data_IF_134931849564
#
_entry.id   IF_134931849564
#
_cell.length_a   1.000
_cell.length_b   1.000
_cell.length_c   1.000
_cell.angle_alpha   90.00
_cell.angle_beta   90.00
_cell.angle_gamma   90.00
#
_symmetry.space_group_name_H-M   'P 1'
#
loop_
_entity.id
_entity.type
_entity.pdbx_description
1 polymer ?
#
# COMPACT_ATOMS: atom_id res chain seq x y z
N UNK A 1 -39.13 65.02 48.56
CA UNK A 1 -38.51 65.70 47.12
C UNK A 1 -37.22 64.59 47.00
N UNK A 2 -37.10 64.51 45.35
CA UNK A 2 -36.32 63.64 45.08
C UNK A 2 -34.67 63.53 45.05
N UNK A 3 -34.23 62.48 44.91
CA UNK A 3 -32.72 62.23 44.09
C UNK A 3 -32.55 60.87 44.42
N UNK A 4 -32.57 59.84 43.35
CA UNK A 4 -32.05 59.35 42.68
C UNK A 4 -30.45 58.87 42.71
N UNK A 5 -30.36 58.00 42.79
CA UNK A 5 -28.77 57.40 42.39
C UNK A 5 -29.06 55.88 41.61
N UNK A 6 -28.45 56.61 40.59
CA UNK A 6 -28.39 55.13 39.44
C UNK A 6 -27.01 54.66 39.95
N UNK A 7 -26.69 53.66 39.21
CA UNK A 7 -25.03 53.31 38.55
C UNK A 7 -24.58 52.15 39.17
N UNK A 8 -24.24 51.20 38.62
CA UNK A 8 -23.78 50.64 37.24
C UNK A 8 -23.52 49.30 37.54
N UNK A 9 -24.12 48.55 37.12
CA UNK A 9 -23.47 46.35 37.19
C UNK A 9 -23.37 46.29 35.94
N UNK A 10 -21.83 46.35 35.75
CA UNK A 10 -21.08 46.13 34.12
C UNK A 10 -21.29 44.20 34.26
N UNK A 11 -22.10 44.44 33.47
CA UNK A 11 -22.13 42.67 32.25
C UNK A 11 -21.46 42.69 31.31
N UNK A 12 -19.94 42.07 31.81
CA UNK A 12 -18.62 41.50 30.64
C UNK A 12 -19.49 40.74 30.16
N UNK A 13 -19.99 40.51 28.51
CA UNK A 13 -20.23 39.64 27.97
C UNK A 13 -18.41 38.99 27.15
N UNK A 14 -17.96 38.31 27.88
CA UNK A 14 -17.00 37.47 26.54
C UNK A 14 -17.55 36.89 25.76
N UNK A 15 -16.80 37.57 24.58
CA UNK A 15 -17.10 36.86 23.43
C UNK A 15 -15.89 35.72 23.29
N UNK A 16 -16.54 34.06 23.10
CA UNK A 16 -15.74 33.11 22.60
C UNK A 16 -15.32 33.23 21.49
N UNK A 17 -14.34 33.52 20.90
CA UNK A 17 -13.86 33.39 19.62
C UNK A 17 -13.47 31.71 19.28
N UNK A 18 -14.37 31.38 19.18
CA UNK A 18 -14.18 30.00 18.55
C UNK A 18 -12.99 29.65 17.50
N UNK A 19 -12.00 29.61 17.64
CA UNK A 19 -11.00 29.30 16.39
C UNK A 19 -10.92 28.08 16.31
N UNK A 20 -11.70 27.53 15.05
CA UNK A 20 -12.05 26.63 14.41
C UNK A 20 -10.26 26.35 14.17
N UNK A 21 -9.95 25.38 14.67
CA UNK A 21 -8.53 24.60 14.33
C UNK A 21 -9.50 23.50 13.03
N UNK A 22 -9.13 24.03 12.04
CA UNK A 22 -8.73 23.25 10.72
C UNK A 22 -7.64 22.31 10.84
N UNK A 23 -7.88 20.84 11.30
CA UNK A 23 -7.21 19.65 11.25
C UNK A 23 -6.38 19.53 9.99
N UNK A 24 -5.17 20.26 10.08
CA UNK A 24 -4.46 19.83 8.17
C UNK A 24 -3.76 18.23 8.69
N UNK A 25 -4.87 17.49 8.25
CA UNK A 25 -4.15 16.16 7.88
C UNK A 25 -3.26 16.08 7.13
N UNK A 26 -2.00 16.25 7.76
CA UNK A 26 -0.92 15.59 6.46
C UNK A 26 -1.30 14.92 5.48
N UNK A 27 -1.14 15.64 4.16
CA UNK A 27 -1.53 14.83 3.12
C UNK A 27 -0.83 13.25 3.10
N UNK A 28 -1.35 12.45 2.50
CA UNK A 28 -0.62 10.86 2.71
C UNK A 28 0.72 11.13 2.21
N UNK A 29 1.47 10.03 3.21
CA UNK A 29 2.79 9.89 3.36
C UNK A 29 3.47 9.50 1.66
N UNK A 30 3.49 10.49 0.77
CA UNK A 30 3.67 9.93 -0.75
C UNK A 30 5.29 9.61 -0.56
N UNK A 31 6.09 8.61 0.06
CA UNK A 31 7.74 8.15 -0.28
C UNK A 31 7.75 7.89 -1.69
N UNK A 32 8.64 8.79 -2.10
CA UNK A 32 9.41 8.28 -3.18
C UNK A 32 10.54 7.50 -3.15
N UNK A 33 10.38 6.28 -3.69
CA UNK A 33 11.29 5.41 -3.68
C UNK A 33 12.73 6.50 -4.54
N UNK A 34 13.45 6.14 -4.00
CA UNK A 34 14.74 6.42 -3.94
C UNK A 34 16.35 5.41 -4.84
N UNK A 35 15.40 3.80 -3.94
CA UNK A 35 16.04 3.06 -3.89
C UNK A 35 14.95 1.60 -3.87
N UNK A 36 14.58 0.91 -5.01
CA UNK A 36 14.04 -0.16 -4.61
C UNK A 36 14.70 -1.38 -5.10
N UNK A 37 14.32 -2.85 -4.38
CA UNK A 37 15.13 -3.95 -4.37
C UNK A 37 13.50 -4.73 -4.48
N UNK A 38 13.73 -5.72 -5.28
CA UNK A 38 12.80 -6.73 -5.36
C UNK A 38 13.06 -8.22 -4.77
N UNK A 39 12.80 -8.93 -3.88
CA UNK A 39 12.94 -10.64 -3.64
C UNK A 39 12.15 -10.96 -4.08
N UNK A 40 11.23 -10.68 -4.41
CA UNK A 40 10.38 -11.68 -5.52
C UNK A 40 9.19 -10.69 -6.23
N UNK A 41 7.68 -11.25 -6.70
CA UNK A 41 7.36 -10.25 -7.62
C UNK A 41 6.13 -9.16 -6.93
N UNK A 42 5.78 -9.16 -6.04
CA UNK A 42 5.20 -8.42 -5.04
C UNK A 42 5.64 -7.94 -3.72
N UNK A 43 6.92 -8.36 -3.35
CA UNK A 43 7.67 -7.99 -2.26
C UNK A 43 9.38 -7.52 -2.28
N UNK A 44 9.45 -7.11 -1.30
CA UNK A 44 11.19 -5.92 -1.55
C UNK A 44 11.55 -4.91 -0.70
N UNK A 45 12.28 -4.56 -1.30
CA UNK A 45 12.66 -3.50 0.08
C UNK A 45 12.69 -1.96 -0.83
N UNK A 46 12.04 -0.78 0.17
CA UNK A 46 11.72 0.42 -0.79
C UNK A 46 12.62 1.35 0.34
N UNK A 47 13.91 1.98 0.07
CA UNK A 47 14.94 2.79 0.54
C UNK A 47 15.40 1.86 2.11
N UNK A 48 15.64 0.89 1.51
CA UNK A 48 15.92 -0.36 2.64
C UNK A 48 14.81 -0.78 3.97
N UNK A 49 13.40 -0.45 3.72
CA UNK A 49 12.48 -1.13 4.32
C UNK A 49 11.81 -2.29 3.62
N UNK A 50 11.54 -3.17 4.27
CA UNK A 50 10.75 -4.46 3.72
C UNK A 50 9.12 -3.60 3.49
N UNK A 51 8.89 -4.13 1.92
CA UNK A 51 7.44 -4.07 1.73
C UNK A 51 6.69 -5.23 1.38
N UNK A 52 5.61 -4.73 1.40
CA UNK A 52 4.47 -6.08 0.15
C UNK A 52 3.65 -5.76 -0.08
N UNK A 53 3.12 -5.15 -1.54
CA UNK A 53 1.93 -5.05 -2.27
C UNK A 53 0.72 -5.60 -1.21
N UNK A 54 -0.22 -4.61 -1.71
CA UNK A 54 -1.84 -4.74 -0.80
C UNK A 54 -2.38 -5.79 -2.17
N UNK A 55 -3.40 -6.58 -1.50
CA UNK A 55 -4.52 -6.74 -2.39
C UNK A 55 -3.85 -7.69 -3.43
N UNK A 56 -3.04 -7.71 -3.66
CA UNK A 56 -2.37 -8.64 -4.76
C UNK A 56 -1.61 -9.74 -4.23
N UNK A 57 -1.26 -10.77 -5.14
CA UNK A 57 -0.11 -12.15 -4.82
C UNK A 57 0.51 -12.23 -6.13
N UNK A 58 1.89 -12.34 -5.94
CA UNK A 58 2.39 -13.23 -6.97
C UNK A 58 2.96 -14.59 -6.62
N UNK A 59 3.26 -15.20 -7.88
CA UNK A 59 3.85 -16.89 -7.45
C UNK A 59 4.86 -16.82 -6.92
N UNK A 60 5.56 -17.91 -6.01
CA UNK A 60 6.13 -18.21 -5.46
C UNK A 60 7.83 -19.14 -6.17
N UNK A 61 8.64 -18.22 -5.84
CA UNK A 61 10.10 -18.77 -6.50
C UNK A 61 10.65 -19.87 -5.21
N UNK A 62 10.12 -19.89 -4.49
CA UNK A 62 11.33 -20.85 -3.45
C UNK A 62 11.09 -22.45 -3.93
N UNK A 63 11.75 -22.99 -3.74
CA UNK A 63 12.42 -24.80 -3.53
C UNK A 63 10.58 -25.20 -3.50
N UNK A 64 9.96 -26.48 -4.31
CA UNK A 64 9.37 -26.90 -4.34
C UNK A 64 9.22 -27.59 -2.77
N UNK A 65 8.14 -27.55 -1.97
CA UNK A 65 8.02 -28.18 -0.89
C UNK A 65 8.66 -27.43 0.25
N UNK A 66 9.43 -26.61 -0.23
CA UNK A 66 9.79 -25.32 0.85
C UNK A 66 8.73 -24.87 1.85
N UNK A 67 8.64 -24.71 2.94
CA UNK A 67 7.89 -23.69 4.05
C UNK A 67 7.97 -22.31 2.66
N UNK A 68 6.67 -22.38 2.21
CA UNK A 68 6.41 -21.04 1.61
C UNK A 68 6.99 -21.18 0.43
N UNK A 69 7.44 -22.16 -0.47
CA UNK A 69 7.77 -22.40 -1.90
C UNK A 69 6.98 -22.48 -2.69
N UNK A 70 7.01 -22.51 -4.59
CA UNK A 70 6.26 -23.06 -5.24
C UNK A 70 5.90 -24.07 -4.40
N UNK A 71 4.53 -24.12 -5.28
CA UNK A 71 3.39 -25.60 -5.09
C UNK A 71 4.27 -26.36 -6.27
N UNK A 72 4.40 -26.14 -7.23
CA UNK A 72 4.74 -26.61 -8.72
C UNK A 72 5.98 -25.95 -9.42
N UNK A 73 6.99 -26.28 -10.73
CA UNK A 73 7.86 -25.87 -11.29
C UNK A 73 7.21 -24.84 -12.26
N UNK A 74 5.81 -24.64 -12.72
CA UNK A 74 5.13 -23.79 -13.24
C UNK A 74 4.96 -22.79 -12.19
N UNK A 75 4.75 -22.43 -10.88
CA UNK A 75 4.29 -21.15 -10.60
C UNK A 75 6.04 -20.82 -10.62
N UNK A 76 6.90 -21.91 -10.09
CA UNK A 76 8.12 -21.22 -10.07
C UNK A 76 9.05 -20.45 -11.62
N UNK A 77 8.44 -20.99 -12.59
CA UNK A 77 8.76 -20.23 -13.65
C UNK A 77 8.41 -19.10 -13.89
N UNK A 78 6.82 -18.73 -13.62
CA UNK A 78 5.85 -17.74 -13.21
C UNK A 78 6.61 -16.73 -12.28
N UNK A 79 6.88 -17.02 -11.55
CA UNK A 79 7.26 -16.75 -9.97
C UNK A 79 8.53 -15.79 -10.77
N UNK A 80 9.93 -16.27 -11.53
CA UNK A 80 11.10 -15.71 -12.25
C UNK A 80 10.77 -14.55 -13.55
N UNK A 81 9.51 -15.01 -14.27
CA UNK A 81 8.65 -14.25 -15.14
C UNK A 81 8.44 -12.57 -14.54
N UNK A 82 7.37 -13.24 -13.54
CA UNK A 82 6.90 -11.65 -12.57
C UNK A 82 8.01 -11.08 -11.68
N UNK A 83 8.91 -11.45 -11.39
CA UNK A 83 9.67 -10.95 -11.10
C UNK A 83 11.12 -10.13 -11.89
N UNK A 84 11.06 -10.97 -13.10
CA UNK A 84 12.11 -10.18 -14.16
C UNK A 84 10.87 -9.17 -15.01
N UNK A 85 9.58 -8.94 -14.63
CA UNK A 85 8.51 -8.04 -15.25
C UNK A 85 8.89 -6.93 -14.36
N UNK A 86 8.42 -6.91 -12.98
CA UNK A 86 8.45 -5.70 -12.15
C UNK A 86 10.05 -4.97 -12.04
N UNK A 87 11.02 -5.91 -12.41
CA UNK A 87 12.27 -5.23 -11.59
C UNK A 87 12.39 -4.13 -13.10
N UNK A 88 12.19 -4.59 -14.43
CA UNK A 88 11.89 -3.85 -15.65
C UNK A 88 11.05 -3.02 -15.58
N UNK A 89 10.14 -3.09 -15.10
CA UNK A 89 8.79 -1.78 -14.95
C UNK A 89 9.46 -0.83 -13.88
N UNK A 90 10.01 -1.17 -13.11
CA UNK A 90 10.28 -0.09 -11.91
C UNK A 90 12.32 0.16 -11.90
N UNK A 91 13.16 -0.17 -13.18
CA UNK A 91 14.10 0.05 -12.99
C UNK A 91 14.75 1.42 -13.59
N UNK A 92 13.74 2.31 -14.11
CA UNK A 92 14.26 3.69 -14.44
C UNK A 92 12.47 4.71 -14.23
N UNK A 93 12.17 3.98 -13.39
CA UNK A 93 10.64 4.66 -13.20
C UNK A 93 10.72 5.36 -11.80
N UNK A 94 9.56 6.29 -12.00
CA UNK A 94 9.21 6.99 -10.72
C UNK A 94 8.31 6.29 -10.00
N UNK A 95 8.64 5.78 -8.72
CA UNK A 95 7.98 4.88 -7.83
C UNK A 95 7.38 5.23 -6.55
N UNK A 96 6.64 5.49 -6.40
CA UNK A 96 6.35 6.19 -5.21
C UNK A 96 5.38 5.08 -4.25
N UNK A 97 5.27 5.08 -2.89
CA UNK A 97 3.98 4.47 -1.98
C UNK A 97 2.95 5.58 -2.35
N UNK A 98 1.50 5.33 -2.54
CA UNK A 98 0.36 5.91 -3.13
C UNK A 98 -0.21 5.52 -2.08
N UNK A 99 -0.22 4.55 -0.92
CA UNK A 99 -1.21 4.48 0.02
C UNK A 99 -0.60 3.19 1.28
N UNK A 100 -0.03 3.56 2.16
CA UNK A 100 0.47 2.41 3.01
C UNK A 100 -0.90 1.88 4.28
N UNK A 101 -0.77 0.67 4.63
CA UNK A 101 -1.76 -0.14 5.30
C UNK A 101 -0.89 -0.39 6.57
N UNK A 102 0.05 -0.04 7.62
CA UNK A 102 1.00 -0.52 8.17
C UNK A 102 1.51 -1.71 8.04
N UNK A 103 2.06 -2.13 9.00
CA UNK A 103 2.86 -3.55 8.89
C UNK A 103 2.20 -4.85 9.30
N UNK A 104 2.64 -6.09 8.43
CA UNK A 104 2.25 -6.88 8.63
C UNK A 104 2.97 -7.63 9.81
N UNK A 105 2.17 -8.78 9.93
CA UNK A 105 2.65 -9.97 11.40
C UNK A 105 4.49 -10.20 10.98
N UNK A 106 5.07 -10.17 10.02
CA UNK A 106 6.41 -10.17 9.61
C UNK A 106 7.26 -9.16 9.64
N UNK A 107 6.91 -7.64 9.71
CA UNK A 107 7.55 -6.71 10.10
C UNK A 107 7.33 -5.34 8.57
N UNK A 108 6.77 -6.37 7.46
CA UNK A 108 6.93 -5.72 5.96
C UNK A 108 5.91 -4.55 5.96
N UNK A 109 6.03 -3.37 5.75
CA UNK A 109 4.97 -2.51 5.53
C UNK A 109 3.68 -3.23 3.97
N UNK A 110 2.77 -3.02 4.09
CA UNK A 110 1.89 -3.31 3.28
C UNK A 110 1.17 -2.06 2.72
N UNK A 111 1.62 -2.20 1.24
CA UNK A 111 1.91 -1.01 0.59
C UNK A 111 0.75 -0.48 -0.69
N UNK A 112 0.24 0.34 -1.37
CA UNK A 112 0.03 0.40 -2.73
C UNK A 112 1.26 1.04 -3.49
N UNK A 113 1.90 0.83 -4.66
CA UNK A 113 2.55 1.41 -5.10
C UNK A 113 2.31 1.88 -6.37
N UNK A 114 2.77 2.94 -6.81
CA UNK A 114 2.57 3.66 -8.29
C UNK A 114 3.75 3.68 -9.02
N UNK A 115 4.16 3.70 -10.54
CA UNK A 115 4.75 3.78 -11.22
C UNK A 115 4.59 4.80 -12.16
N UNK A 116 5.47 5.69 -12.36
CA UNK A 116 5.32 7.16 -13.08
C UNK A 116 3.87 7.45 -13.44
N UNK A 117 3.34 7.38 -12.51
CA UNK A 117 1.62 7.44 -11.90
C UNK A 117 0.57 6.92 -12.26
N UNK A 118 0.97 5.32 -12.28
CA UNK A 118 -0.09 4.58 -12.58
C UNK A 118 -0.01 3.83 -11.53
N UNK A 119 -1.23 2.86 -11.22
CA UNK A 119 -1.17 1.67 -10.17
C UNK A 119 -0.27 0.46 -10.57
N UNK A 120 0.48 0.27 -10.02
CA UNK A 120 1.75 -1.26 -10.06
C UNK A 120 0.84 -2.37 -10.12
N UNK A 121 0.16 -2.44 -9.46
CA UNK A 121 -0.95 -3.44 -8.67
C UNK A 121 -2.02 -4.07 -10.33
N UNK A 122 -2.49 -2.54 -10.82
CA UNK A 122 -3.20 -2.68 -11.98
C UNK A 122 -2.75 -3.14 -12.78
N UNK A 123 -1.22 -2.49 -13.50
CA UNK A 123 -0.32 -2.78 -14.52
C UNK A 123 -0.11 -4.72 -14.15
N UNK A 124 0.26 -4.92 -13.19
CA UNK A 124 0.71 -6.89 -12.82
C UNK A 124 -0.72 -7.69 -13.16
N UNK A 125 -1.94 -6.74 -12.78
CA UNK A 125 -2.96 -7.91 -12.39
C UNK A 125 -3.05 -7.71 -14.60
N UNK A 126 -3.25 -6.34 -15.28
CA UNK A 126 -3.65 -6.97 -16.66
C UNK A 126 -2.54 -7.35 -17.51
N UNK A 127 -0.99 -7.57 -16.78
CA UNK A 127 -0.07 -8.25 -17.70
C UNK A 127 0.06 -10.07 -16.95
N UNK A 128 -0.99 -10.46 -16.13
CA UNK A 128 -1.01 -11.38 -15.89
C UNK A 128 0.65 -11.87 -15.14
N UNK A 129 0.80 -10.98 -14.12
CA UNK A 129 1.88 -11.55 -13.28
C UNK A 129 1.27 -11.40 -11.89
N UNK A 130 0.50 -10.73 -11.78
CA UNK A 130 -0.56 -10.79 -9.64
C UNK A 130 -1.75 -11.85 -10.39
N UNK A 131 -2.41 -11.74 -9.28
CA UNK A 131 -3.60 -12.23 -8.97
C UNK A 131 -4.67 -11.54 -8.02
N UNK A 132 -6.01 -11.28 -8.05
CA UNK A 132 -6.31 -10.32 -6.41
C UNK A 132 -5.96 -11.05 -5.43
N UNK A 133 -5.71 -10.98 -4.45
CA UNK A 133 -5.49 -11.42 -3.39
C UNK A 133 -5.88 -10.58 -2.01
N UNK A 134 -7.45 -10.60 -2.02
CA UNK A 134 -8.27 -8.95 -1.02
C UNK A 134 -7.38 -9.20 0.38
N UNK A 135 -7.59 -8.05 1.04
CA UNK A 135 -7.46 -8.35 2.52
C UNK A 135 -8.24 -7.08 2.86
N UNK A 136 -8.68 -7.56 4.52
CA UNK A 136 -9.70 -6.80 5.34
C UNK A 136 -8.44 -6.70 6.56
N UNK A 137 -7.79 -5.66 6.81
CA UNK A 137 -6.62 -5.50 7.64
C UNK A 137 -5.12 -6.22 7.39
N UNK A 138 -5.05 -7.25 8.47
CA UNK A 138 -4.14 -8.55 7.90
C UNK A 138 -4.74 -10.07 7.40
N UNK A 139 -6.18 -9.84 7.54
CA UNK A 139 -6.72 -11.16 7.23
C UNK A 139 -6.97 -10.82 5.62
N UNK A 140 -6.16 -12.33 5.03
CA UNK A 140 -7.09 -12.40 3.32
C UNK A 140 -8.53 -12.37 3.47
N UNK A 141 -9.11 -12.13 2.59
CA UNK A 141 -10.81 -12.14 2.19
C UNK A 141 -11.10 -13.90 1.15
N UNK A 142 -9.90 -14.25 0.49
CA UNK A 142 -9.67 -15.19 -0.59
C UNK A 142 -8.84 -16.10 -0.06
N UNK A 143 -8.77 -17.42 -0.71
CA UNK A 143 -7.76 -18.36 -0.85
C UNK A 143 -6.29 -17.79 -1.40
N UNK A 144 -5.38 -18.06 -0.89
CA UNK A 144 -3.93 -17.38 -1.88
C UNK A 144 -4.41 -18.19 -3.27
N UNK A 145 -3.92 -17.39 -4.18
CA UNK A 145 -4.34 -17.56 -5.59
C UNK A 145 -3.02 -19.00 -6.45
N UNK A 146 -4.26 -20.27 -7.13
CA UNK A 146 -3.21 -21.09 -7.25
C UNK A 146 -2.63 -20.86 -8.65
N UNK A 147 -1.08 -20.99 -8.98
CA UNK A 147 -0.43 -20.64 -9.56
C UNK A 147 0.35 -21.38 -10.59
N UNK A 148 -0.33 -22.93 -10.00
CA UNK A 148 -0.06 -24.34 -10.65
C UNK A 148 -1.37 -24.19 -11.73
N UNK A 149 -2.36 -23.52 -12.07
CA UNK A 149 -3.25 -23.91 -13.02
C UNK A 149 -2.51 -23.35 -14.46
N UNK A 150 -3.14 -23.55 -15.86
CA UNK A 150 -2.43 -23.63 -16.93
C UNK A 150 -2.86 -21.51 -16.72
N UNK A 151 -1.86 -20.93 -17.52
CA UNK A 151 -2.18 -19.76 -18.53
C UNK A 151 -3.55 -19.88 -19.28
N UNK A 152 -4.56 -18.85 -18.34
CA UNK A 152 -5.68 -18.62 -19.42
C UNK A 152 -5.26 -17.48 -20.34
N UNK A 153 -5.06 -17.94 -21.72
CA UNK A 153 -4.80 -17.13 -22.52
C UNK A 153 -5.25 -15.54 -22.24
N UNK A 154 -3.79 -14.80 -22.50
CA UNK A 154 -4.49 -13.05 -22.61
C UNK A 154 -4.95 -12.97 -23.77
N UNK A 155 -5.86 -12.03 -23.58
CA UNK A 155 -6.76 -11.62 -25.33
C UNK A 155 -5.99 -10.14 -25.33
#
# INVERSE_FOLDING_TARGET
>A
MKALNWIWLAVIFGVALAASASEIFPADDERVATDIYWSDGDSGRLNGHSFRLANVDSPEKGGIGSIGGAKCELERERAFEAKAFIIELTRRADVRISKSYGDDRYGREVVDLEVNGQDLAEIGLREGVYQPWPHKGQRAMTKKPDWCGRKLASR
#
